data_IF_143982114652
#
_entry.id   IF_143982114652
#
_cell.length_a   1.000
_cell.length_b   1.000
_cell.length_c   1.000
_cell.angle_alpha   90.00
_cell.angle_beta   90.00
_cell.angle_gamma   90.00
#
_symmetry.space_group_name_H-M   'P 1'
#
loop_
_entity.id
_entity.type
_entity.pdbx_description
1 polymer ?
#
# COMPACT_ATOMS: atom_id res chain seq x y z
N UNK A 1 -12.27 -24.11 -3.52
CA UNK A 1 -11.95 -24.41 -2.57
C UNK A 1 -10.30 -24.37 -1.87
N UNK A 2 -10.23 -22.83 -1.26
CA UNK A 2 -8.99 -23.14 -0.71
C UNK A 2 -8.86 -23.35 0.62
N UNK A 3 -8.95 -24.75 0.59
CA UNK A 3 -8.31 -25.27 2.13
C UNK A 3 -6.97 -25.61 1.85
N UNK A 4 -6.41 -25.02 3.08
CA UNK A 4 -4.97 -25.32 3.56
C UNK A 4 -4.23 -23.87 3.19
N UNK A 5 -5.31 -22.55 2.50
CA UNK A 5 -4.19 -21.33 2.40
C UNK A 5 -4.51 -20.53 3.21
N UNK A 6 -3.33 -19.84 3.74
CA UNK A 6 -3.56 -18.59 5.19
C UNK A 6 -4.42 -17.37 4.13
N UNK A 7 -5.31 -16.93 4.84
CA UNK A 7 -6.10 -15.52 4.90
C UNK A 7 -4.96 -14.49 4.25
N UNK A 8 -3.84 -14.38 4.57
CA UNK A 8 -3.13 -13.32 3.68
C UNK A 8 -2.53 -13.86 2.29
N UNK A 9 -1.79 -15.24 2.28
CA UNK A 9 -1.99 -15.71 0.81
C UNK A 9 -3.03 -15.53 0.17
N UNK A 10 -4.52 -15.59 0.17
CA UNK A 10 -5.82 -15.62 -0.65
C UNK A 10 -6.03 -14.08 -0.48
N UNK A 11 -5.53 -13.01 -0.35
CA UNK A 11 -5.92 -11.92 -0.43
C UNK A 11 -4.91 -11.72 -1.01
N UNK A 12 -3.27 -11.99 -1.22
CA UNK A 12 -2.52 -11.49 -1.99
C UNK A 12 -2.69 -12.12 -3.48
N UNK A 13 -3.44 -13.38 -3.25
CA UNK A 13 -3.28 -13.84 -4.64
C UNK A 13 -4.40 -13.32 -5.02
N UNK A 14 -5.79 -12.44 -4.95
CA UNK A 14 -6.21 -11.37 -6.50
C UNK A 14 -5.53 -10.49 -6.91
N UNK A 15 -4.11 -9.87 -6.60
CA UNK A 15 -2.93 -9.37 -7.04
C UNK A 15 -2.18 -10.36 -8.00
N UNK A 16 -2.71 -9.51 -9.21
CA UNK A 16 -1.63 -10.31 -10.34
C UNK A 16 -0.31 -10.34 -10.32
N UNK A 17 0.61 -11.26 -9.72
CA UNK A 17 2.10 -11.04 -9.87
C UNK A 17 2.84 -10.63 -11.15
N UNK A 18 2.48 -10.36 -12.59
CA UNK A 18 2.47 -10.06 -13.86
C UNK A 18 2.40 -9.02 -14.02
N UNK A 19 1.70 -8.29 -13.55
CA UNK A 19 0.72 -7.02 -13.58
C UNK A 19 1.89 -6.05 -12.95
N UNK A 20 2.08 -6.54 -11.19
CA UNK A 20 2.77 -5.79 -11.00
C UNK A 20 4.77 -5.61 -11.13
N UNK A 21 4.75 -7.06 -11.81
CA UNK A 21 6.22 -6.71 -12.33
C UNK A 21 6.34 -6.13 -13.20
N UNK A 22 5.52 -5.83 -14.39
CA UNK A 22 4.93 -4.58 -15.31
C UNK A 22 5.58 -3.36 -15.01
N UNK A 23 4.25 -2.97 -13.72
CA UNK A 23 4.51 -1.87 -12.91
C UNK A 23 6.06 -1.44 -12.46
N UNK A 24 6.66 -2.53 -12.17
CA UNK A 24 8.11 -2.79 -11.43
C UNK A 24 9.02 -2.35 -12.22
N UNK A 25 8.87 -2.84 -13.16
CA UNK A 25 10.07 -2.82 -14.82
C UNK A 25 9.84 -1.46 -15.19
N UNK A 26 8.68 -0.90 -15.17
CA UNK A 26 8.31 0.73 -16.07
C UNK A 26 8.99 1.80 -15.32
N UNK A 27 9.37 1.03 -13.79
CA UNK A 27 9.72 2.24 -12.69
C UNK A 27 11.19 1.72 -12.29
N UNK A 28 12.04 0.99 -13.17
CA UNK A 28 13.32 0.14 -12.90
C UNK A 28 13.16 -0.37 -11.16
N UNK A 29 12.26 -0.69 -10.61
CA UNK A 29 11.96 -0.81 -8.98
C UNK A 29 13.20 -1.99 -9.02
N UNK A 30 13.16 -2.64 -9.63
CA UNK A 30 14.17 -3.88 -8.87
C UNK A 30 15.46 -3.86 -9.83
N UNK A 31 15.70 -2.58 -10.32
CA UNK A 31 17.39 -2.48 -10.70
C UNK A 31 18.27 -2.44 -9.66
N UNK A 32 19.40 -3.40 -10.21
CA UNK A 32 20.16 -4.05 -9.14
C UNK A 32 19.87 -4.23 -7.71
N UNK A 33 18.52 -4.81 -8.13
CA UNK A 33 18.16 -5.42 -6.72
C UNK A 33 18.85 -7.05 -6.34
N UNK A 34 19.38 -7.53 -5.77
CA UNK A 34 19.60 -8.82 -5.70
C UNK A 34 18.96 -9.61 -4.86
N UNK A 35 18.17 -9.26 -3.90
CA UNK A 35 17.59 -10.35 -2.82
C UNK A 35 15.96 -10.08 -2.42
N UNK A 36 15.90 -8.89 -2.13
CA UNK A 36 14.56 -7.94 -1.61
C UNK A 36 13.68 -7.25 -2.57
N UNK A 37 13.02 -8.03 -3.27
CA UNK A 37 12.44 -7.68 -4.67
C UNK A 37 11.61 -6.31 -4.34
N UNK A 38 11.03 -5.79 -5.07
CA UNK A 38 10.03 -4.86 -4.41
C UNK A 38 8.66 -5.69 -4.74
N UNK A 39 8.48 -6.88 -5.20
CA UNK A 39 7.29 -7.10 -4.32
C UNK A 39 7.24 -8.28 -3.22
N UNK A 40 8.44 -8.42 -2.69
CA UNK A 40 8.85 -9.18 -1.50
C UNK A 40 8.65 -7.62 -0.36
N UNK A 41 8.55 -6.63 -0.62
CA UNK A 41 8.60 -5.35 -0.42
C UNK A 41 7.24 -5.39 0.07
N UNK A 42 6.29 -5.26 -0.92
CA UNK A 42 4.90 -5.28 -0.89
C UNK A 42 3.95 -5.83 -0.34
N UNK A 43 4.52 -7.73 -0.15
CA UNK A 43 3.91 -8.36 0.95
C UNK A 43 4.80 -7.79 2.22
N UNK A 44 5.55 -7.34 2.15
CA UNK A 44 5.94 -7.19 4.14
C UNK A 44 5.28 -6.25 4.24
N UNK A 45 4.84 -4.80 3.88
CA UNK A 45 4.70 -3.92 3.98
C UNK A 45 3.07 -4.11 3.88
N UNK A 46 2.70 -4.86 3.28
CA UNK A 46 0.94 -5.44 3.05
C UNK A 46 0.68 -6.10 4.46
N UNK A 47 1.26 -7.16 4.69
CA UNK A 47 1.36 -7.89 5.85
C UNK A 47 1.17 -7.08 6.80
N UNK A 48 2.26 -6.14 7.26
CA UNK A 48 2.15 -5.40 8.82
C UNK A 48 0.60 -4.58 8.37
N UNK A 49 0.39 -3.86 7.08
CA UNK A 49 -1.07 -3.30 7.22
C UNK A 49 -2.27 -3.85 7.88
N UNK A 50 -2.39 -5.24 7.09
CA UNK A 50 -3.20 -5.79 7.64
C UNK A 50 -3.29 -6.54 8.83
N UNK A 51 -2.45 -6.66 9.78
CA UNK A 51 -1.97 -7.06 10.90
C UNK A 51 -2.41 -6.02 11.24
N UNK A 52 -2.37 -5.12 11.40
CA UNK A 52 -1.94 -3.80 12.09
C UNK A 52 -0.57 -3.36 13.50
N UNK A 53 0.52 -3.77 11.92
CA UNK A 53 1.49 -3.86 13.03
C UNK A 53 1.88 -1.83 13.40
N UNK A 54 2.34 -1.80 14.07
CA UNK A 54 2.79 -0.42 14.30
C UNK A 54 4.21 0.24 13.66
N UNK A 55 5.66 -0.74 13.81
CA UNK A 55 6.62 -0.56 13.32
C UNK A 55 6.76 -1.67 12.46
N UNK A 56 7.97 -1.66 11.64
CA UNK A 56 8.59 -2.26 10.72
C UNK A 56 9.53 -3.35 11.40
N UNK A 57 9.69 -3.01 13.20
CA UNK A 57 10.55 -3.71 13.55
C UNK A 57 9.52 -5.01 13.99
N UNK A 58 8.30 -4.36 14.21
CA UNK A 58 7.13 -5.60 15.03
C UNK A 58 6.64 -6.03 13.25
N UNK A 59 6.94 -5.65 12.88
CA UNK A 59 6.04 -6.55 10.87
C UNK A 59 7.21 -7.54 11.12
N UNK A 60 8.17 -7.38 11.16
CA UNK A 60 9.65 -8.09 10.49
C UNK A 60 9.40 -9.32 11.73
N UNK A 61 9.15 -9.16 13.34
CA UNK A 61 9.17 -9.61 14.10
C UNK A 61 8.66 -11.49 14.02
N UNK A 62 7.10 -10.60 14.14
CA UNK A 62 5.93 -11.46 13.97
C UNK A 62 5.86 -11.92 11.92
N UNK A 63 6.69 -11.62 10.89
CA UNK A 63 7.05 -12.32 9.91
C UNK A 63 8.09 -13.58 10.43
N UNK A 64 8.80 -13.05 11.01
CA UNK A 64 10.03 -14.07 11.86
C UNK A 64 9.38 -15.19 12.74
N UNK A 65 8.58 -15.39 13.57
CA UNK A 65 7.76 -16.00 14.35
C UNK A 65 6.85 -16.93 13.57
N UNK A 66 6.62 -16.67 12.01
CA UNK A 66 5.88 -17.17 11.21
C UNK A 66 6.59 -17.79 9.89
N UNK A 67 7.94 -17.91 10.11
CA UNK A 67 8.77 -18.06 8.77
C UNK A 67 8.62 -19.46 7.87
N UNK A 68 8.11 -20.39 8.50
CA UNK A 68 7.63 -21.41 7.85
C UNK A 68 6.47 -21.31 7.20
N UNK A 69 5.96 -20.35 7.09
CA UNK A 69 4.34 -19.90 6.61
C UNK A 69 5.03 -18.86 5.40
N UNK A 70 6.01 -18.33 5.47
CA UNK A 70 6.02 -16.91 4.75
C UNK A 70 6.52 -17.68 2.98
N UNK A 71 7.46 -18.75 3.54
CA UNK A 71 8.06 -19.21 2.38
C UNK A 71 6.58 -19.79 1.01
N UNK A 72 5.60 -20.15 1.47
CA UNK A 72 4.76 -20.05 0.82
C UNK A 72 4.04 -18.91 0.22
N UNK A 73 4.37 -17.90 0.96
CA UNK A 73 3.69 -16.69 0.61
C UNK A 73 4.67 -15.76 -0.48
N UNK A 74 5.54 -16.15 -0.85
CA UNK A 74 7.23 -15.72 -1.27
C UNK A 74 8.02 -15.06 -1.22
N UNK A 75 7.67 -14.68 0.48
CA UNK A 75 8.21 -14.14 0.91
C UNK A 75 9.83 -14.25 1.04
N UNK A 76 9.72 -15.86 1.47
CA UNK A 76 11.27 -16.76 1.38
C UNK A 76 11.78 -15.95 2.45
N UNK A 77 13.61 -15.57 2.55
CA UNK A 77 14.14 -15.30 3.98
C UNK A 77 13.84 -13.94 4.09
N UNK A 78 13.81 -13.65 5.55
CA UNK A 78 13.59 -11.95 6.30
C UNK A 78 14.43 -11.76 5.99
N UNK A 79 14.66 -10.54 5.91
CA UNK A 79 15.43 -9.57 5.65
C UNK A 79 15.47 -8.40 7.08
N UNK A 80 16.53 -7.96 7.56
CA UNK A 80 16.80 -6.76 8.15
C UNK A 80 16.14 -5.67 8.46
N UNK A 81 15.74 -5.04 9.40
CA UNK A 81 14.98 -3.39 9.27
C UNK A 81 15.50 -2.66 8.39
N UNK A 82 17.22 -2.18 8.68
CA UNK A 82 17.40 -1.33 7.63
C UNK A 82 17.34 -1.71 5.91
N UNK A 83 17.18 -3.22 5.53
CA UNK A 83 16.85 -3.26 4.26
C UNK A 83 15.61 -3.22 3.70
N UNK A 84 14.38 -3.38 4.42
CA UNK A 84 12.92 -2.36 4.37
C UNK A 84 12.89 -0.76 4.45
N UNK A 85 13.74 -0.47 5.22
CA UNK A 85 13.66 1.03 5.30
C UNK A 85 14.63 1.71 4.28
N UNK A 86 15.54 1.45 3.88
CA UNK A 86 16.14 1.66 2.33
C UNK A 86 15.65 1.22 1.30
N UNK A 87 15.03 0.39 1.20
CA UNK A 87 13.86 0.71 0.48
C UNK A 87 12.77 0.95 0.02
N UNK A 88 11.73 1.19 1.10
CA UNK A 88 11.55 2.18 1.33
C UNK A 88 12.01 3.75 1.09
N UNK A 89 12.50 4.17 1.63
CA UNK A 89 13.65 5.46 1.21
C UNK A 89 13.77 5.80 -0.26
N UNK A 90 14.46 4.60 -1.12
CA UNK A 90 14.73 4.68 -2.50
C UNK A 90 14.18 4.20 -3.26
N UNK A 91 13.15 3.36 -3.22
CA UNK A 91 12.23 3.23 -4.52
C UNK A 91 11.23 3.90 -4.56
N UNK A 92 11.09 4.09 -5.75
CA UNK A 92 10.09 5.17 -6.15
C UNK A 92 8.41 4.88 -5.71
N UNK A 93 8.20 5.72 -5.16
CA UNK A 93 6.54 5.66 -4.41
C UNK A 93 5.41 5.26 -5.77
N UNK A 94 5.84 5.90 -6.88
CA UNK A 94 4.76 5.46 -8.10
C UNK A 94 4.43 3.73 -8.79
N UNK A 95 5.55 3.25 -8.05
CA UNK A 95 4.97 1.74 -8.37
C UNK A 95 3.52 1.11 -7.27
N UNK A 96 3.67 1.78 -6.13
CA UNK A 96 2.63 1.70 -5.37
C UNK A 96 1.03 2.30 -5.77
N UNK A 97 1.42 3.70 -6.42
CA UNK A 97 0.42 4.30 -6.69
C UNK A 97 -0.06 3.83 -8.14
N UNK A 98 0.75 3.30 -9.33
CA UNK A 98 0.10 2.40 -10.53
C UNK A 98 -0.43 1.10 -9.74
N UNK A 99 -0.30 0.70 -8.97
CA UNK A 99 -0.59 -0.49 -8.66
C UNK A 99 -1.92 -0.41 -7.90
N UNK A 100 -2.03 0.66 -6.88
CA UNK A 100 -3.44 1.41 -5.99
C UNK A 100 -4.24 1.38 -7.46
N UNK A 101 -3.72 2.45 -8.63
CA UNK A 101 -4.89 2.96 -9.74
C UNK A 101 -5.55 1.40 -10.55
N UNK A 102 -4.59 0.52 -10.84
CA UNK A 102 -4.69 -0.35 -10.93
C UNK A 102 -5.63 -1.73 -10.29
N UNK A 103 -5.77 -1.80 -9.32
CA UNK A 103 -6.77 -2.17 -8.36
C UNK A 103 -8.48 -1.62 -8.05
N UNK A 104 -7.72 -0.23 -7.64
CA UNK A 104 -9.18 0.46 -8.45
C UNK A 104 -9.96 0.53 -9.10
N UNK A 105 -9.25 0.42 -10.13
CA UNK A 105 -9.67 -0.23 -12.12
C UNK A 105 -10.70 -1.13 -12.05
N UNK A 106 -10.12 -2.62 -11.15
CA UNK A 106 -10.53 -3.09 -11.06
C UNK A 106 -11.73 -3.95 -10.14
N UNK A 107 -11.47 -2.91 -9.16
CA UNK A 107 -13.00 -2.68 -8.19
C UNK A 107 -13.88 -2.36 -8.57
N UNK A 108 -13.83 -1.20 -9.10
CA UNK A 108 -15.17 -0.23 -10.05
C UNK A 108 -15.47 -1.27 -10.78
N UNK A 109 -14.93 -2.25 -11.81
CA UNK A 109 -15.73 -3.41 -13.01
C UNK A 109 -16.90 -4.10 -11.47
N UNK A 110 -16.35 -4.13 -10.21
CA UNK A 110 -17.35 -5.38 -10.04
C UNK A 110 -18.67 -5.01 -9.09
N UNK A 111 -18.21 -3.52 -9.11
CA UNK A 111 -19.85 -2.23 -8.21
C UNK A 111 -20.35 -2.03 -9.07
N UNK A 112 -19.98 -1.92 -10.42
CA UNK A 112 -21.02 -1.69 -11.61
C UNK A 112 -22.33 -2.05 -11.26
N UNK A 113 -22.98 -3.05 -11.05
CA UNK A 113 -24.41 -3.50 -10.92
C UNK A 113 -24.07 -3.58 -9.07
N UNK A 114 -24.17 -2.92 -8.52
CA UNK A 114 -24.44 -2.57 -7.09
C UNK A 114 -25.35 -1.36 -6.83
N UNK A 115 -26.40 -1.13 -7.34
CA UNK A 115 -27.31 -0.27 -7.29
C UNK A 115 -28.01 0.13 -5.47
N UNK A 116 -27.18 -0.35 -5.11
CA UNK A 116 -27.19 -0.06 -3.21
C UNK A 116 -27.20 1.15 -2.68
N UNK A 117 -27.06 2.19 -3.50
CA UNK A 117 -26.79 3.50 -2.70
C UNK A 117 -28.44 3.91 -2.76
N UNK A 118 -29.48 3.61 -2.06
CA UNK A 118 -30.93 4.37 -1.75
C UNK A 118 -30.98 6.09 -2.02
N UNK A 119 -30.23 6.42 -2.70
CA UNK A 119 -29.87 7.94 -3.32
C UNK A 119 -30.08 8.33 -4.94
N UNK A 120 -30.96 8.17 -5.79
CA UNK A 120 -30.93 8.42 -6.47
C UNK A 120 -30.06 10.06 -6.96
N UNK A 121 -28.92 10.32 -7.29
CA UNK A 121 -28.08 11.22 -7.41
C UNK A 121 -27.22 11.38 -8.86
N UNK A 122 -28.20 12.33 -9.62
CA UNK A 122 -27.70 12.38 -11.31
C UNK A 122 -26.09 12.66 -11.03
N UNK A 123 -25.03 12.22 -11.73
CA UNK A 123 -23.53 12.43 -11.60
C UNK A 123 -22.77 11.29 -10.68
N UNK A 124 -21.59 11.71 -10.65
CA UNK A 124 -20.63 11.51 -9.64
C UNK A 124 -20.61 12.19 -8.71
N UNK A 125 -20.92 11.49 -7.10
CA UNK A 125 -20.56 12.12 -5.86
C UNK A 125 -19.65 11.81 -5.21
N UNK A 126 -18.93 12.67 -4.79
CA UNK A 126 -17.43 12.37 -3.87
C UNK A 126 -17.30 12.80 -2.25
N UNK A 127 -16.76 11.94 -1.29
CA UNK A 127 -16.83 12.63 -0.65
C UNK A 127 -15.35 12.82 -0.11
N UNK A 128 -14.84 13.95 0.42
CA UNK A 128 -13.40 14.39 0.51
C UNK A 128 -13.14 14.33 1.74
N UNK A 129 -12.08 13.74 2.79
CA UNK A 129 -11.69 13.46 3.63
C UNK A 129 -10.39 13.93 3.98
N UNK A 130 -9.89 14.61 4.93
CA UNK A 130 -8.10 15.25 5.48
C UNK A 130 -8.09 14.58 6.22
N UNK A 131 -7.08 13.90 6.68
CA UNK A 131 -6.36 13.70 7.41
C UNK A 131 -4.82 13.75 7.76
N UNK A 132 -4.48 14.39 8.80
CA UNK A 132 -3.54 15.05 9.09
C UNK A 132 -2.45 14.12 9.87
N UNK A 133 -1.30 14.02 8.90
CA UNK A 133 -0.03 13.03 10.00
C UNK A 133 1.08 13.98 10.23
N UNK A 134 1.20 13.50 11.49
CA UNK A 134 2.16 14.29 12.47
C UNK A 134 3.57 13.44 11.97
N UNK A 135 4.75 14.87 11.45
CA UNK A 135 6.14 14.15 10.83
C UNK A 135 7.10 14.51 11.95
N UNK A 136 8.03 13.80 11.96
CA UNK A 136 9.38 14.36 12.67
C UNK A 136 10.50 14.63 11.58
N UNK A 137 10.32 16.06 12.57
CA UNK A 137 11.09 17.17 11.61
C UNK A 137 12.65 17.08 11.08
N UNK A 138 12.95 16.04 12.25
CA UNK A 138 14.52 15.73 11.56
C UNK A 138 14.66 15.22 10.03
N UNK A 139 13.19 14.05 9.85
CA UNK A 139 13.45 13.24 8.62
C UNK A 139 12.76 13.84 7.86
N UNK A 140 11.91 15.25 7.56
CA UNK A 140 10.97 16.04 7.06
C UNK A 140 11.63 17.66 7.21
N UNK A 141 12.46 18.05 6.67
CA UNK A 141 12.89 19.36 7.38
C UNK A 141 11.94 20.24 5.95
N UNK A 142 11.07 19.95 5.00
CA UNK A 142 10.34 20.89 4.11
C UNK A 142 9.06 20.59 3.89
N UNK A 143 8.50 20.00 5.47
CA UNK A 143 7.26 20.14 5.99
C UNK A 143 7.09 20.32 7.37
N UNK A 144 7.61 21.86 7.14
CA UNK A 144 7.30 22.53 8.49
C UNK A 144 6.12 23.51 8.55
N UNK A 145 5.23 23.25 9.50
CA UNK A 145 4.01 23.69 9.99
C UNK A 145 4.80 24.80 10.93
N UNK A 146 5.25 24.20 12.19
CA UNK A 146 5.90 25.20 13.29
C UNK A 146 7.22 25.34 13.69
N UNK A 147 7.60 25.84 14.29
CA UNK A 147 9.39 25.83 14.75
C UNK A 147 9.77 24.05 15.07
N UNK A 148 8.87 23.46 15.37
CA UNK A 148 8.35 22.06 15.99
C UNK A 148 8.00 21.06 15.78
N UNK A 149 7.23 21.19 15.35
CA UNK A 149 6.44 19.76 14.69
C UNK A 149 6.81 20.24 12.66
N UNK A 150 6.88 18.67 12.24
CA UNK A 150 6.38 18.82 10.35
C UNK A 150 4.75 18.43 10.60
N UNK A 151 4.05 18.44 9.21
CA UNK A 151 2.54 18.33 9.47
C UNK A 151 2.75 17.98 7.72
N UNK A 152 1.97 16.65 7.17
CA UNK A 152 1.31 16.62 6.09
C UNK A 152 -0.50 16.22 6.34
N UNK A 153 -0.95 17.01 5.02
CA UNK A 153 -2.21 16.51 5.10
C UNK A 153 -2.20 15.95 3.82
N UNK A 154 -2.90 14.74 3.88
CA UNK A 154 -3.63 14.23 3.29
C UNK A 154 -5.20 13.99 2.83
N UNK A 155 -5.78 14.43 1.45
CA UNK A 155 -6.70 15.15 1.09
C UNK A 155 -7.29 13.43 0.68
N UNK A 156 -8.17 12.50 1.22
CA UNK A 156 -8.72 11.72 0.41
C UNK A 156 -9.96 11.79 -0.47
N UNK A 157 -9.85 11.17 -1.16
CA UNK A 157 -11.50 11.54 -1.78
C UNK A 157 -12.03 10.16 -2.07
N UNK A 158 -12.93 9.77 -1.78
CA UNK A 158 -14.22 8.90 -1.82
C UNK A 158 -15.18 8.63 -3.48
N UNK A 159 -15.01 8.03 -4.21
CA UNK A 159 -16.23 7.72 -4.75
C UNK A 159 -17.58 7.08 -4.19
N UNK A 160 -18.40 7.97 -3.98
CA UNK A 160 -19.39 7.22 -3.08
C UNK A 160 -20.16 6.05 -4.10
N UNK A 161 -20.55 6.20 -4.89
CA UNK A 161 -21.36 5.50 -5.97
C UNK A 161 -20.51 4.07 -5.74
N UNK A 162 -19.13 3.73 -6.09
CA UNK A 162 -18.52 2.63 -5.89
C UNK A 162 -17.84 2.41 -4.59
N UNK A 163 -17.67 3.26 -3.59
CA UNK A 163 -17.56 3.15 -2.65
C UNK A 163 -15.58 2.66 -2.43
N UNK A 164 -15.28 3.84 -3.83
CA UNK A 164 -13.77 3.50 -3.74
C UNK A 164 -12.78 4.76 -3.82
N UNK A 165 -12.04 4.69 -2.94
CA UNK A 165 -11.22 5.93 -2.92
C UNK A 165 -10.84 5.49 -3.96
N UNK A 166 -10.44 7.54 -4.78
CA UNK A 166 -9.95 8.22 -5.50
C UNK A 166 -8.43 8.21 -4.78
N UNK A 167 -7.34 7.97 -5.63
CA UNK A 167 -6.21 8.13 -4.78
C UNK A 167 -5.81 10.42 -5.56
N UNK A 168 -5.93 10.92 -3.95
CA UNK A 168 -5.60 12.55 -4.46
C UNK A 168 -4.31 12.69 -4.13
N UNK A 169 -4.19 14.13 -4.42
CA UNK A 169 -2.77 14.24 -4.33
C UNK A 169 -1.98 14.75 -3.11
N UNK A 170 -0.87 14.30 -2.97
CA UNK A 170 -0.68 14.47 -1.54
C UNK A 170 -0.18 16.25 -1.85
N UNK A 171 -0.54 17.10 -0.59
CA UNK A 171 -0.40 18.31 -0.66
C UNK A 171 0.69 18.25 0.69
N UNK A 172 1.65 19.26 0.31
CA UNK A 172 2.75 19.63 1.58
C UNK A 172 2.28 20.93 1.48
N UNK A 173 1.91 21.37 2.81
CA UNK A 173 1.95 22.58 3.74
C UNK A 173 3.21 22.84 4.66
#
# INVERSE_FOLDING_TARGET
MNQGKYIFSQLIGLISHKQFQTIVNRHSGDYKVKNFSCWKQYLCMAFGQLTHRESISDTLLCLKANANKMYHLGIGNIVAVSTITRANEHRSFQIYEDLAMLLIKEAKQLYVHDDDLEVSLKGNVFAIDATTIDLCLSAFCSATFRSTKGRIKLHTQLDLKSALGVLPGLFLF
#
